data_IF_715923808161
#
_entry.id   IF_715923808161
#
_cell.length_a   1.000
_cell.length_b   1.000
_cell.length_c   1.000
_cell.angle_alpha   90.00
_cell.angle_beta   90.00
_cell.angle_gamma   90.00
#
_symmetry.space_group_name_H-M   'P 1'
#
loop_
_entity.id
_entity.type
_entity.pdbx_description
1 polymer ?
#
# COMPACT_ATOMS: atom_id res chain seq x y z
N UNK A 1 25.59 -11.40 0.78
CA UNK A 1 25.49 -11.23 2.44
C UNK A 1 24.05 -10.55 2.83
N UNK A 2 23.10 -11.55 2.80
CA UNK A 2 21.83 -10.92 3.01
C UNK A 2 21.59 -9.80 4.49
N UNK A 3 21.80 -8.80 3.78
CA UNK A 3 21.57 -7.76 4.62
C UNK A 3 20.06 -7.98 5.80
N UNK A 4 19.90 -7.14 6.94
CA UNK A 4 19.00 -7.34 7.62
C UNK A 4 17.77 -6.81 7.48
N UNK A 5 17.66 -5.68 6.67
CA UNK A 5 16.67 -5.44 5.30
C UNK A 5 15.88 -6.29 4.41
N UNK A 6 16.77 -6.92 3.84
CA UNK A 6 16.49 -8.36 3.11
C UNK A 6 15.70 -9.40 4.03
N UNK A 7 16.40 -9.75 5.29
CA UNK A 7 15.55 -10.40 6.13
C UNK A 7 13.88 -10.37 6.53
N UNK A 8 13.77 -8.95 6.70
CA UNK A 8 12.63 -7.96 7.18
C UNK A 8 11.76 -8.11 6.35
N UNK A 9 11.85 -7.74 4.95
CA UNK A 9 10.94 -8.19 4.15
C UNK A 9 10.57 -9.67 3.51
N UNK A 10 11.49 -10.68 3.81
CA UNK A 10 11.06 -12.36 3.45
C UNK A 10 10.61 -12.74 4.73
N UNK A 11 10.67 -11.82 5.96
CA UNK A 11 9.63 -11.74 7.13
C UNK A 11 8.42 -11.55 7.00
N UNK A 12 8.07 -10.42 5.94
CA UNK A 12 6.75 -10.02 5.48
C UNK A 12 6.53 -10.69 4.33
N UNK A 13 7.14 -11.76 4.13
CA UNK A 13 6.42 -12.65 3.22
C UNK A 13 6.78 -11.96 1.08
N UNK A 14 7.68 -10.96 1.53
CA UNK A 14 8.15 -10.30 -0.01
C UNK A 14 8.92 -11.40 -0.77
N UNK A 15 9.30 -12.83 -0.33
CA UNK A 15 9.47 -13.85 -1.08
C UNK A 15 8.85 -14.53 -1.88
N UNK A 16 7.30 -14.37 -1.91
CA UNK A 16 6.30 -15.11 -2.72
C UNK A 16 6.55 -15.01 -4.12
N UNK A 17 6.49 -15.78 -4.79
CA UNK A 17 6.58 -15.89 -5.99
C UNK A 17 5.32 -15.01 -6.98
N UNK A 18 6.13 -13.90 -7.61
CA UNK A 18 5.37 -13.34 -8.93
C UNK A 18 4.67 -14.34 -9.94
N UNK A 19 3.29 -14.34 -10.31
CA UNK A 19 3.05 -15.09 -11.99
C UNK A 19 4.12 -14.71 -12.79
N UNK A 20 4.15 -14.89 -13.86
CA UNK A 20 5.26 -14.98 -14.80
C UNK A 20 3.97 -13.49 -15.91
N UNK A 21 2.75 -13.64 -15.83
CA UNK A 21 1.90 -12.47 -16.05
C UNK A 21 2.58 -10.92 -15.38
N UNK A 22 2.54 -11.49 -13.83
CA UNK A 22 2.55 -10.17 -13.11
C UNK A 22 3.74 -9.80 -13.26
N UNK A 23 5.06 -10.39 -13.68
CA UNK A 23 5.98 -9.74 -14.30
C UNK A 23 6.57 -9.34 -15.49
N UNK A 24 5.68 -9.67 -16.21
CA UNK A 24 5.61 -9.05 -17.99
C UNK A 24 4.84 -7.73 -17.60
N UNK A 25 3.77 -7.71 -16.57
CA UNK A 25 2.98 -6.79 -16.70
C UNK A 25 3.79 -5.57 -15.82
N UNK A 26 4.31 -6.06 -14.60
CA UNK A 26 5.32 -4.72 -14.12
C UNK A 26 6.06 -4.12 -15.10
N UNK A 27 7.32 -5.24 -15.79
CA UNK A 27 8.13 -4.91 -16.84
C UNK A 27 7.66 -4.09 -18.52
N UNK A 28 6.93 -4.40 -18.77
CA UNK A 28 6.17 -4.12 -20.04
C UNK A 28 5.27 -2.45 -19.82
N UNK A 29 4.26 -2.38 -18.95
CA UNK A 29 2.79 -1.63 -18.46
C UNK A 29 3.47 -0.52 -17.31
N UNK A 30 4.30 -1.59 -16.34
CA UNK A 30 4.55 -0.57 -15.10
C UNK A 30 3.57 -0.64 -13.92
N UNK A 31 2.83 -1.32 -14.02
CA UNK A 31 1.82 -1.76 -13.40
C UNK A 31 1.33 -3.39 -12.67
N UNK A 32 0.89 -3.63 -11.74
CA UNK A 32 -0.05 -5.30 -12.15
C UNK A 32 -1.11 -5.13 -11.15
N UNK A 33 -2.05 -5.69 -11.16
CA UNK A 33 -3.04 -5.95 -10.63
C UNK A 33 -3.13 -7.19 -9.87
N UNK A 34 -3.66 -7.14 -8.78
CA UNK A 34 -3.75 -8.31 -7.26
C UNK A 34 -5.39 -7.97 -6.89
N UNK A 35 -5.89 -9.12 -6.96
CA UNK A 35 -7.17 -9.52 -7.16
C UNK A 35 -7.23 -9.83 -5.61
N UNK A 36 -8.55 -10.18 -4.98
CA UNK A 36 -8.85 -10.13 -4.18
C UNK A 36 -8.22 -9.67 -2.56
N UNK A 37 -7.19 -9.03 -2.78
CA UNK A 37 -6.79 -8.55 -1.70
C UNK A 37 -7.82 -8.03 -0.37
N UNK A 38 -8.88 -7.47 -0.47
CA UNK A 38 -9.50 -6.73 0.39
C UNK A 38 -10.88 -7.40 1.15
N UNK A 39 -10.48 -8.16 2.16
CA UNK A 39 -11.93 -9.37 2.42
C UNK A 39 -13.14 -8.27 2.67
N UNK A 40 -14.32 -8.64 2.96
CA UNK A 40 -15.78 -8.08 2.86
C UNK A 40 -15.35 -6.92 3.85
N UNK A 41 -15.39 -7.59 5.33
CA UNK A 41 -15.15 -6.94 6.92
C UNK A 41 -13.98 -5.92 6.97
N UNK A 42 -13.00 -6.36 6.41
CA UNK A 42 -12.00 -5.51 5.94
C UNK A 42 -12.78 -4.06 5.16
N UNK A 43 -13.07 -4.48 4.19
CA UNK A 43 -13.44 -3.26 3.09
C UNK A 43 -14.61 -1.99 3.65
N UNK A 44 -15.47 -2.61 4.41
CA UNK A 44 -16.21 -2.18 5.52
C UNK A 44 -15.52 -1.60 6.70
N UNK A 45 -15.25 -1.96 7.52
CA UNK A 45 -13.96 -0.85 8.15
C UNK A 45 -12.67 0.17 7.43
N UNK A 46 -11.98 0.07 6.20
CA UNK A 46 -11.58 1.13 5.58
C UNK A 46 -12.57 2.15 5.18
N UNK A 47 -13.82 1.75 4.86
CA UNK A 47 -14.70 2.80 4.50
C UNK A 47 -15.28 3.47 5.70
N UNK A 48 -15.51 2.98 7.07
CA UNK A 48 -15.89 3.70 7.77
C UNK A 48 -15.03 4.14 8.29
N UNK A 49 -13.55 3.98 8.24
CA UNK A 49 -12.35 5.17 9.05
C UNK A 49 -12.79 6.40 7.58
N UNK A 50 -12.87 6.10 6.75
CA UNK A 50 -12.71 7.35 5.72
C UNK A 50 -13.57 8.37 6.19
N UNK A 51 -14.93 7.51 6.60
CA UNK A 51 -15.64 8.62 6.67
C UNK A 51 -16.04 9.08 7.77
N UNK A 52 -15.29 8.58 9.36
CA UNK A 52 -14.42 9.09 10.47
C UNK A 52 -13.80 10.32 10.29
N UNK A 53 -12.71 9.67 9.16
CA UNK A 53 -11.63 10.59 8.88
C UNK A 53 -12.42 12.04 8.58
N UNK A 54 -13.13 11.82 7.58
CA UNK A 54 -13.70 13.37 6.68
C UNK A 54 -14.43 13.83 7.55
N UNK A 55 -15.45 13.60 8.84
CA UNK A 55 -16.49 13.73 9.54
C UNK A 55 -15.21 14.58 10.56
N UNK A 56 -14.22 14.00 10.65
CA UNK A 56 -13.47 14.88 12.15
C UNK A 56 -12.39 15.68 11.66
N UNK A 57 -11.85 15.81 10.55
CA UNK A 57 -11.15 16.08 9.69
C UNK A 57 -11.61 17.70 8.99
N UNK A 58 -12.87 17.20 7.91
CA UNK A 58 -13.25 18.48 7.39
C UNK A 58 -11.92 19.20 6.27
N UNK A 59 -12.19 20.16 6.59
CA UNK A 59 -11.11 21.04 5.78
C UNK A 59 -10.08 20.59 5.92
N UNK A 60 -9.71 20.11 6.87
CA UNK A 60 -8.28 19.81 7.57
C UNK A 60 -7.32 18.59 6.90
N UNK A 61 -7.99 17.67 5.29
CA UNK A 61 -7.51 16.29 5.69
C UNK A 61 -6.42 16.16 5.13
N UNK A 62 -6.30 17.27 3.95
CA UNK A 62 -5.13 17.31 2.78
C UNK A 62 -4.64 18.92 3.19
N UNK A 63 -4.35 19.37 4.01
CA UNK A 63 -3.75 20.80 4.22
C UNK A 63 -2.39 21.28 3.27
N UNK A 64 -1.49 20.16 3.06
CA UNK A 64 -0.45 19.92 2.79
C UNK A 64 -0.58 19.51 0.94
N UNK A 65 -1.51 19.61 0.48
CA UNK A 65 -1.70 19.48 -0.81
C UNK A 65 -3.15 19.92 -1.38
N UNK A 66 -2.81 20.40 -2.61
CA UNK A 66 -3.55 20.80 -3.45
C UNK A 66 -4.99 20.07 -3.43
N UNK A 67 -6.45 20.79 -2.88
CA UNK A 67 -7.68 20.37 -3.00
C UNK A 67 -8.29 20.92 -4.12
N UNK A 68 -9.03 19.78 -4.67
CA UNK A 68 -9.71 20.00 -5.85
C UNK A 68 -11.31 19.93 -5.45
N UNK A 69 -12.11 20.97 -6.03
CA UNK A 69 -13.84 21.16 -5.14
C UNK A 69 -14.24 20.17 -5.81
N UNK A 70 -13.60 18.81 -5.98
CA UNK A 70 -14.91 17.60 -6.26
C UNK A 70 -14.64 16.46 -5.83
N UNK A 71 -12.92 16.60 -5.61
CA UNK A 71 -12.29 15.35 -5.00
C UNK A 71 -12.07 15.50 -3.74
N UNK A 72 -12.52 14.55 -2.70
CA UNK A 72 -11.68 14.43 -0.73
C UNK A 72 -10.72 13.55 -1.35
N UNK A 73 -9.23 14.32 -0.81
CA UNK A 73 -8.37 13.98 -0.87
C UNK A 73 -7.77 13.83 0.71
N UNK A 74 -7.77 12.59 1.38
CA UNK A 74 -7.42 12.00 2.28
C UNK A 74 -5.85 11.76 2.68
N UNK A 75 -4.46 12.20 3.05
CA UNK A 75 -3.29 11.90 3.15
C UNK A 75 -2.50 10.85 4.36
N UNK A 76 -1.55 11.12 4.35
CA UNK A 76 -0.96 10.07 5.20
C UNK A 76 -1.62 8.72 5.84
N UNK A 77 -2.47 8.29 5.51
CA UNK A 77 -3.63 7.48 5.52
C UNK A 77 -2.97 6.49 6.92
N UNK A 78 -1.45 6.11 6.38
CA UNK A 78 -1.02 5.14 7.31
C UNK A 78 -0.31 5.64 8.58
N UNK A 79 -0.73 6.91 8.66
CA UNK A 79 -0.38 7.69 10.54
C UNK A 79 -1.62 7.60 10.98
N UNK A 80 -2.86 7.43 10.33
CA UNK A 80 -4.32 7.97 10.61
C UNK A 80 -4.84 6.54 11.15
N UNK A 81 -4.67 5.25 11.58
CA UNK A 81 -4.98 3.97 12.00
C UNK A 81 -4.21 2.61 11.40
N UNK A 82 -3.92 1.58 11.79
CA UNK A 82 -3.70 0.04 11.51
C UNK A 82 -4.42 -0.08 10.56
N UNK A 83 -5.53 -0.26 10.18
CA UNK A 83 -6.57 -0.56 9.10
C UNK A 83 -6.02 -0.44 7.79
N UNK A 84 -4.98 0.42 7.62
CA UNK A 84 -3.88 0.32 6.30
C UNK A 84 -2.68 -0.54 6.22
N UNK A 85 -2.25 -1.06 7.09
CA UNK A 85 -1.55 -1.87 7.58
C UNK A 85 -0.82 -2.97 6.26
N UNK A 86 -1.98 -3.61 6.73
CA UNK A 86 -2.57 -4.82 5.79
C UNK A 86 -2.03 -4.49 3.98
N UNK A 87 -2.41 -3.37 3.41
CA UNK A 87 -2.03 -2.57 2.17
C UNK A 87 -0.90 -2.61 1.94
N UNK A 88 0.13 -2.14 2.54
CA UNK A 88 1.60 -1.93 2.39
C UNK A 88 2.37 -2.80 2.37
N UNK A 89 2.12 -3.86 3.99
CA UNK A 89 2.78 -5.13 4.41
C UNK A 89 2.14 -6.26 3.19
N UNK A 90 1.28 -5.67 2.19
CA UNK A 90 0.76 -7.11 1.69
C UNK A 90 2.00 -8.17 1.26
N UNK A 91 2.02 -9.22 1.28
CA UNK A 91 3.10 -10.35 0.64
C UNK A 91 3.31 -9.92 -0.41
N UNK A 92 2.35 -9.59 -1.03
CA UNK A 92 2.61 -9.79 -2.85
C UNK A 92 2.99 -8.18 -3.43
N UNK A 93 2.34 -7.14 -2.76
CA UNK A 93 3.00 -5.94 -3.03
C UNK A 93 4.06 -5.95 -2.78
N UNK A 94 4.91 -6.38 -1.41
CA UNK A 94 6.30 -6.33 -0.91
C UNK A 94 6.96 -7.16 -2.22
N UNK A 95 6.68 -8.18 -2.44
CA UNK A 95 7.26 -9.16 -3.41
C UNK A 95 7.64 -8.10 -4.96
N UNK A 96 6.94 -7.82 -5.04
CA UNK A 96 6.74 -6.52 -6.66
C UNK A 96 7.73 -5.01 -6.36
N UNK A 97 7.49 -4.93 -4.76
CA UNK A 97 8.57 -3.85 -4.94
C UNK A 97 10.05 -4.46 -4.69
N UNK A 98 10.61 -5.34 -4.32
CA UNK A 98 11.47 -6.47 -4.04
C UNK A 98 12.13 -6.33 -5.65
N UNK A 99 11.13 -6.62 -6.04
CA UNK A 99 11.42 -7.04 -7.76
C UNK A 99 11.90 -6.10 -8.75
N UNK A 100 11.08 -4.85 -8.78
CA UNK A 100 11.41 -3.49 -9.11
C UNK A 100 12.89 -3.29 -8.60
N UNK A 101 12.56 -3.04 -7.32
CA UNK A 101 13.80 -2.32 -6.95
C UNK A 101 15.35 -3.17 -6.82
N UNK A 102 15.31 -4.36 -6.74
CA UNK A 102 16.45 -5.17 -7.03
C UNK A 102 16.78 -5.39 -5.48
N UNK A 103 15.64 -5.39 -4.63
CA UNK A 103 16.47 -5.96 -3.15
C UNK A 103 16.19 -4.53 -2.29
N UNK A 104 16.70 -3.54 -2.50
CA UNK A 104 16.72 -2.34 -1.86
C UNK A 104 15.33 -1.42 -1.56
N UNK A 105 14.58 -1.86 -0.89
CA UNK A 105 12.97 -1.35 -0.80
C UNK A 105 13.59 -0.73 0.97
N UNK A 106 12.93 0.69 1.43
CA UNK A 106 13.00 0.89 2.76
C UNK A 106 11.41 2.17 2.44
N UNK A 107 11.15 2.17 3.39
CA UNK A 107 9.65 2.77 3.95
C UNK A 107 10.21 3.58 4.93
N UNK A 108 10.03 5.15 4.14
CA UNK A 108 9.83 6.65 5.26
C UNK A 108 9.02 6.50 5.71
N UNK A 109 8.40 6.18 7.07
CA UNK A 109 7.40 6.38 7.58
C UNK A 109 8.09 7.59 8.32
#
# INVERSE_FOLDING_TARGET
MDTIEERHLEALGANLPLTPQMIDELETQGFTIIHNVVEKDWLAEMRRTIDMLVEREGDQLAIEHHQEETVTRVANLINKGTVWEKVWAHPTVLAACKHIFGGALRFLA
#
